data_IF_759958049316
#
_entry.id   IF_759958049316
#
_cell.length_a   1.000
_cell.length_b   1.000
_cell.length_c   1.000
_cell.angle_alpha   90.00
_cell.angle_beta   90.00
_cell.angle_gamma   90.00
#
_symmetry.space_group_name_H-M   'P 1'
#
loop_
_entity.id
_entity.type
_entity.pdbx_description
1 polymer ?
#
# COMPACT_ATOMS: atom_id res chain seq x y z
N UNK A 1 10.25 11.00 12.88
CA UNK A 1 8.66 11.73 13.11
C UNK A 1 7.85 10.22 12.39
N UNK A 2 6.25 10.57 13.40
CA UNK A 2 5.83 9.63 12.35
C UNK A 2 5.06 10.44 10.60
N UNK A 3 5.43 9.73 10.23
CA UNK A 3 5.14 10.32 8.99
C UNK A 3 3.57 10.59 8.93
N UNK A 4 3.10 11.91 7.89
CA UNK A 4 1.86 12.00 7.66
C UNK A 4 1.25 11.72 6.60
N UNK A 5 -0.71 12.03 6.77
CA UNK A 5 -1.38 11.17 6.34
C UNK A 5 -0.83 11.56 4.71
N UNK A 6 -0.15 13.10 4.64
CA UNK A 6 -0.05 13.66 3.44
C UNK A 6 0.88 13.27 2.77
N UNK A 7 2.21 13.39 2.89
CA UNK A 7 3.82 12.31 2.71
C UNK A 7 2.84 10.88 2.40
N UNK A 8 2.16 10.05 2.89
CA UNK A 8 2.10 8.51 2.20
C UNK A 8 0.73 8.95 1.27
N UNK A 9 -0.22 9.66 1.10
CA UNK A 9 -0.85 10.07 0.00
C UNK A 9 0.05 10.43 -0.98
N UNK A 10 0.45 11.10 -0.91
CA UNK A 10 2.01 11.65 -1.73
C UNK A 10 2.53 11.10 -2.74
N UNK A 11 3.05 10.05 -1.45
CA UNK A 11 3.96 8.86 -2.28
C UNK A 11 3.72 7.76 -2.91
N UNK A 12 2.44 7.45 -2.63
CA UNK A 12 1.58 6.18 -3.59
C UNK A 12 0.74 7.09 -4.87
N UNK A 13 0.68 8.61 -4.57
CA UNK A 13 0.33 9.46 -5.48
C UNK A 13 0.28 8.61 -7.24
N UNK A 14 1.47 8.56 -7.34
CA UNK A 14 2.47 8.19 -8.67
C UNK A 14 2.87 6.75 -8.94
N UNK A 15 3.08 5.52 -9.90
CA UNK A 15 3.70 4.83 -9.61
C UNK A 15 4.80 4.79 -9.61
N UNK A 16 5.74 5.40 -10.20
CA UNK A 16 7.10 6.30 -10.35
C UNK A 16 7.67 5.74 -9.12
N UNK A 17 6.91 6.25 -8.06
CA UNK A 17 7.52 6.41 -6.96
C UNK A 17 7.37 5.46 -6.25
N UNK A 18 6.98 4.01 -6.22
CA UNK A 18 7.19 2.63 -5.66
C UNK A 18 7.12 1.19 -6.41
N UNK A 19 6.97 1.56 -7.53
CA UNK A 19 6.69 0.46 -8.87
C UNK A 19 8.10 -0.59 -8.49
N UNK A 20 9.27 -0.24 -8.48
CA UNK A 20 10.41 -1.00 -8.49
C UNK A 20 10.96 -0.86 -7.40
N UNK A 21 10.78 -0.65 -5.65
CA UNK A 21 10.90 -0.57 -4.47
C UNK A 21 10.82 -1.69 -3.66
N UNK A 22 11.38 -2.35 -3.05
CA UNK A 22 11.41 -3.18 -1.82
C UNK A 22 10.38 -2.64 -0.91
N UNK A 23 9.51 -3.30 -0.11
CA UNK A 23 9.01 -2.81 1.08
C UNK A 23 9.90 -2.24 2.47
N UNK A 24 11.34 -2.62 2.33
CA UNK A 24 11.85 -1.82 3.46
C UNK A 24 11.98 -0.47 2.44
N UNK A 25 12.42 -0.14 1.53
CA UNK A 25 13.05 0.95 0.70
C UNK A 25 11.06 1.56 1.02
N UNK A 26 10.38 1.30 1.06
CA UNK A 26 8.84 1.64 1.25
C UNK A 26 8.77 2.41 2.91
N UNK A 27 9.21 1.55 3.64
CA UNK A 27 8.81 1.66 4.86
C UNK A 27 9.89 2.82 5.66
N UNK A 28 11.04 2.89 4.86
CA UNK A 28 12.34 4.09 5.39
C UNK A 28 11.60 5.39 4.73
N UNK A 29 10.62 5.45 3.50
CA UNK A 29 10.55 6.36 3.01
C UNK A 29 8.84 7.50 3.86
N UNK A 30 8.09 6.39 3.68
CA UNK A 30 7.00 6.76 4.52
C UNK A 30 6.30 5.89 5.97
N UNK A 31 7.07 5.14 6.13
CA UNK A 31 7.31 4.68 7.57
C UNK A 31 6.46 3.62 7.92
N UNK A 32 6.49 2.95 8.33
CA UNK A 32 6.24 1.49 8.93
C UNK A 32 4.43 1.23 8.35
N UNK A 33 4.04 0.55 7.86
CA UNK A 33 2.67 -0.41 7.79
C UNK A 33 2.00 -0.79 9.01
N UNK A 34 0.50 -0.70 9.53
CA UNK A 34 -0.78 -0.59 10.27
C UNK A 34 -0.46 -2.29 10.45
N UNK A 35 -0.57 -3.39 9.35
CA UNK A 35 -1.38 -4.07 9.16
C UNK A 35 -0.74 -5.04 8.61
N UNK A 36 -0.24 -6.53 8.55
CA UNK A 36 0.05 -7.55 7.30
C UNK A 36 -0.84 -8.43 6.88
N UNK A 37 -1.27 -9.05 6.18
CA UNK A 37 -2.01 -10.10 5.26
C UNK A 37 -1.31 -11.19 4.47
N UNK A 38 -1.07 -12.45 4.71
CA UNK A 38 -0.74 -13.05 3.62
C UNK A 38 -1.98 -13.64 3.49
N UNK A 39 -2.74 -13.32 1.66
CA UNK A 39 -3.19 -13.68 0.60
C UNK A 39 -2.70 -15.43 0.01
N UNK A 40 -3.87 -15.58 -0.74
CA UNK A 40 -3.54 -16.90 -1.45
C UNK A 40 -2.90 -16.29 -2.70
N UNK A 41 -1.65 -17.51 -2.99
CA UNK A 41 -1.05 -17.48 -3.92
C UNK A 41 0.08 -16.31 -4.17
N UNK A 42 0.79 -16.43 -2.71
CA UNK A 42 1.51 -16.15 -2.47
C UNK A 42 1.38 -14.13 -2.75
N UNK A 43 0.55 -13.45 -2.67
CA UNK A 43 0.37 -12.31 -2.32
C UNK A 43 -0.03 -11.90 -0.76
N UNK A 44 1.58 -10.67 -0.94
CA UNK A 44 1.47 -10.29 0.31
C UNK A 44 0.65 -8.63 0.49
N UNK A 45 0.27 -8.82 1.50
CA UNK A 45 -0.64 -7.43 1.92
C UNK A 45 0.15 -6.80 3.11
N UNK A 46 0.20 -5.36 2.89
CA UNK A 46 0.61 -4.39 3.56
C UNK A 46 -0.76 -2.94 4.25
N UNK A 47 -0.88 -2.84 4.73
CA UNK A 47 -2.15 -1.71 5.34
C UNK A 47 -1.41 -0.99 5.69
N UNK A 48 -1.56 0.26 5.12
CA UNK A 48 -1.56 1.34 5.98
C UNK A 48 -2.63 2.19 6.56
N UNK A 49 -2.47 2.32 7.57
CA UNK A 49 -4.47 2.57 8.27
C UNK A 49 -3.82 3.81 9.39
N UNK A 50 -4.42 5.14 9.04
CA UNK A 50 -4.78 6.46 9.60
C UNK A 50 -6.31 6.98 9.50
N UNK A 51 -6.21 7.80 10.41
CA UNK A 51 -8.03 8.55 10.73
C UNK A 51 -8.66 8.15 9.49
N UNK A 52 -8.00 9.01 8.33
CA UNK A 52 -8.56 9.63 7.46
C UNK A 52 -8.05 8.93 5.52
N UNK A 53 -7.41 7.74 6.24
CA UNK A 53 -6.34 7.03 5.39
C UNK A 53 -6.55 5.84 5.48
N UNK A 54 -6.64 4.86 4.05
CA UNK A 54 -6.33 3.48 4.66
C UNK A 54 -5.56 2.74 2.44
N UNK A 55 -4.33 3.05 3.03
CA UNK A 55 -3.44 2.30 1.77
C UNK A 55 -3.27 1.26 1.81
N UNK A 56 -3.64 0.22 1.09
CA UNK A 56 -3.16 -1.30 0.69
C UNK A 56 -2.52 -1.05 -0.25
N UNK A 57 -1.00 -2.19 0.27
CA UNK A 57 -0.30 -2.68 -0.91
C UNK A 57 0.04 -3.71 -1.16
N UNK A 58 -0.21 -4.42 -2.10
CA UNK A 58 -0.61 -5.69 -2.80
C UNK A 58 1.12 -5.83 -3.26
N UNK A 59 1.82 -6.80 -2.68
CA UNK A 59 3.05 -7.31 -3.04
C UNK A 59 3.28 -8.36 -3.63
N UNK A 60 3.85 -8.86 -4.50
CA UNK A 60 4.12 -10.26 -5.30
C UNK A 60 5.52 -10.31 -5.71
N UNK A 61 6.40 -11.49 -5.56
CA UNK A 61 7.44 -11.90 -5.49
C UNK A 61 8.87 -10.81 -5.23
N UNK A 62 8.31 -10.21 -4.40
CA UNK A 62 9.38 -8.92 -3.70
C UNK A 62 9.04 -7.74 -4.18
N UNK A 63 8.18 -7.53 -5.37
CA UNK A 63 7.42 -6.32 -5.87
C UNK A 63 5.85 -5.71 -5.63
N UNK A 64 5.77 -4.61 -5.79
CA UNK A 64 4.67 -4.05 -5.86
C UNK A 64 3.78 -4.62 -7.06
N UNK A 65 2.13 -4.90 -6.81
CA UNK A 65 2.04 -5.48 -8.05
C UNK A 65 0.26 -4.12 -8.14
N UNK A 66 0.07 -3.77 -7.26
CA UNK A 66 -0.94 -2.72 -7.24
C UNK A 66 -1.29 -1.63 -5.43
N UNK A 67 -1.79 -0.92 -5.67
CA UNK A 67 -1.69 -0.05 -4.18
C UNK A 67 -3.43 0.27 -4.33
N UNK A 68 -4.04 0.14 -3.64
CA UNK A 68 -5.21 0.58 -3.36
C UNK A 68 -5.79 1.39 -2.28
N UNK A 69 -6.17 2.62 -2.64
CA UNK A 69 -6.97 3.63 -1.68
C UNK A 69 -8.27 2.94 -1.75
N UNK A 70 -8.28 2.61 -0.06
CA UNK A 70 -9.65 2.20 0.46
C UNK A 70 -10.48 3.14 0.97
N UNK A 71 -11.54 2.67 1.56
CA UNK A 71 -12.64 3.55 2.55
C UNK A 71 -11.65 3.41 3.86
N UNK A 72 -11.26 4.64 4.47
CA UNK A 72 -10.64 4.54 6.10
C UNK A 72 -11.63 3.96 7.30
N UNK A 73 -13.08 4.30 7.13
CA UNK A 73 -14.17 4.19 7.66
C UNK A 73 -14.55 2.62 7.92
N UNK A 74 -14.52 1.90 6.54
CA UNK A 74 -14.46 0.30 5.96
C UNK A 74 -13.75 -0.28 7.14
N UNK A 75 -13.89 -0.73 8.17
CA UNK A 75 -13.11 -1.90 9.17
C UNK A 75 -12.45 -2.84 8.63
N UNK A 76 -13.40 -3.49 7.16
CA UNK A 76 -13.99 -4.94 7.09
C UNK A 76 -12.43 -5.40 6.86
N UNK A 77 -12.14 -6.31 6.53
CA UNK A 77 -10.96 -7.30 6.23
C UNK A 77 -10.20 -6.90 5.01
N UNK A 78 -11.24 -6.78 3.86
CA UNK A 78 -11.26 -6.45 2.87
C UNK A 78 -11.07 -5.44 2.19
N UNK A 79 -11.64 -4.52 2.96
CA UNK A 79 -12.25 -2.84 2.94
C UNK A 79 -12.80 -2.44 1.85
N UNK A 80 -13.23 -1.31 1.33
CA UNK A 80 -14.00 -0.69 0.17
C UNK A 80 -13.04 -0.07 -0.41
N UNK A 81 -12.87 -1.01 -1.71
CA UNK A 81 -11.72 -0.14 -2.37
C UNK A 81 -12.34 1.59 -3.24
N UNK A 82 -11.57 2.58 -3.12
CA UNK A 82 -12.27 3.76 -3.57
C UNK A 82 -11.40 4.14 -5.21
N UNK A 83 -10.22 3.51 -5.03
CA UNK A 83 -9.17 3.29 -6.47
C UNK A 83 -8.07 2.40 -6.02
N UNK A 84 -7.76 2.01 -7.47
CA UNK A 84 -6.65 1.12 -7.12
C UNK A 84 -5.80 1.69 -8.52
N UNK A 85 -4.30 1.60 -7.99
CA UNK A 85 -2.99 1.94 -8.73
C UNK A 85 -2.21 0.88 -8.91
N UNK A 86 -2.36 0.34 -10.40
CA UNK A 86 -1.00 -0.35 -10.94
C UNK A 86 -0.13 -0.12 -10.96
N UNK A 87 1.06 -1.15 -10.48
CA UNK A 87 2.16 -1.08 -10.76
C UNK A 87 2.63 -1.86 -11.77
N UNK A 88 2.83 -1.18 -12.79
CA UNK A 88 3.44 -1.57 -14.10
C UNK A 88 4.81 -2.53 -14.51
N UNK A 89 4.58 -3.72 -13.82
CA UNK A 89 5.60 -4.54 -14.28
C UNK A 89 5.22 -5.64 -14.76
N UNK A 90 5.09 -5.84 -16.13
CA UNK A 90 4.85 -6.84 -17.07
C UNK A 90 5.16 -8.30 -16.94
N UNK A 91 4.75 -9.37 -16.80
CA UNK A 91 4.85 -10.28 -16.75
C UNK A 91 6.35 -11.16 -17.06
#
# INVERSE_FOLDING_TARGET
MPFSEETICAFFSRWDNYVELSLEDIIERIGPFTQYDDWDWGREVYDWKRPNLRIRVVMRGGYVKAVEELDPQDNSRYGTTLRVLWGDVSP
#
